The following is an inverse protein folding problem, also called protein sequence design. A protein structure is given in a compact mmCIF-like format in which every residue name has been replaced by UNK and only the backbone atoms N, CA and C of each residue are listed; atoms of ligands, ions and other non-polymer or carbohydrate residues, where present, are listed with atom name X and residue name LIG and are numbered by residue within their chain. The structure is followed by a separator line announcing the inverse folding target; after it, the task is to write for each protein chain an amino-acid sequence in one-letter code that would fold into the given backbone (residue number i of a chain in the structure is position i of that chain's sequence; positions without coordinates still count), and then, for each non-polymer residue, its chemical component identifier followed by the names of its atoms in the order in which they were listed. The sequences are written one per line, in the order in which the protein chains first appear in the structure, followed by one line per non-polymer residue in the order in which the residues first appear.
data_IF_402183630077
#
_entry.id   IF_402183630077
#
_cell.length_a   1.000
_cell.length_b   1.000
_cell.length_c   1.000
_cell.angle_alpha   90.00
_cell.angle_beta   90.00
_cell.angle_gamma   90.00
#
_symmetry.space_group_name_H-M   'P 1'
#
loop_
_entity.id
_entity.type
_entity.pdbx_description
1 polymer ?
#
# COMPACT_ATOMS: atom_id res chain seq x y z
N UNK A 1 -0.92 1.55 2.91
CA UNK A 1 -1.85 1.06 2.12
C UNK A 1 -2.17 1.41 1.01
N UNK A 2 -2.60 0.35 0.17
CA UNK A 2 -2.45 0.32 -1.36
C UNK A 2 -3.89 1.06 -1.83
N UNK A 3 -3.87 1.98 -2.29
CA UNK A 3 -4.63 2.98 -2.85
C UNK A 3 -5.68 2.30 -4.57
N UNK A 4 -5.35 0.92 -4.75
CA UNK A 4 -5.77 0.72 -5.73
C UNK A 4 -6.70 -0.66 -5.13
N UNK A 5 -6.34 -1.11 -4.35
CA UNK A 5 -7.11 -2.34 -3.57
C UNK A 5 -7.29 -2.30 -2.28
N UNK A 6 -6.90 -1.51 -1.51
CA UNK A 6 -6.81 -1.55 0.29
C UNK A 6 -5.98 -2.37 0.55
N UNK A 7 -5.11 -2.90 -0.15
CA UNK A 7 -4.23 -3.46 1.08
C UNK A 7 -3.71 -3.23 2.02
N UNK A 8 -3.53 -3.35 3.10
CA UNK A 8 -2.96 -3.41 4.28
C UNK A 8 -1.00 -3.96 4.13
N UNK A 9 0.18 -3.33 3.94
CA UNK A 9 1.58 -3.47 4.17
C UNK A 9 1.83 -3.07 5.87
N UNK A 10 2.37 -4.12 6.52
CA UNK A 10 3.34 -3.65 8.05
C UNK A 10 4.30 -4.30 7.63
N UNK A 11 5.36 -3.18 7.39
CA UNK A 11 6.68 -3.10 7.13
C UNK A 11 7.31 -1.69 7.39
N UNK A 12 8.75 -1.44 7.23
CA UNK A 12 9.53 -0.32 6.83
C UNK A 12 8.83 0.70 5.92
N UNK A 13 9.44 -0.21 4.52
CA UNK A 13 8.92 0.24 2.79
C UNK A 13 7.97 -0.59 2.75
N UNK A 14 7.40 0.50 1.16
CA UNK A 14 5.89 -0.50 1.12
C UNK A 14 6.84 -1.62 -0.34
N UNK A 15 6.16 -2.45 -0.72
CA UNK A 15 6.19 -3.62 -1.26
C UNK A 15 6.86 -3.30 -3.03
N UNK A 16 7.61 -3.73 -3.89
CA UNK A 16 7.75 -3.45 -5.12
C UNK A 16 6.26 -3.80 -5.86
N UNK A 17 5.69 -4.74 -6.03
CA UNK A 17 4.69 -5.30 -5.65
C UNK A 17 2.87 -5.44 -5.24
N UNK A 18 2.13 -4.46 -4.97
CA UNK A 18 1.11 -5.21 -4.19
C UNK A 18 0.64 -6.62 -4.29
N UNK A 19 0.82 -7.59 -2.99
CA UNK A 19 -0.03 -9.03 -3.21
C UNK A 19 -0.72 -9.03 -3.37
N UNK A 20 -1.83 -8.52 -3.03
CA UNK A 20 -3.22 -8.02 -3.37
C UNK A 20 -3.53 -8.59 -4.35
N UNK A 21 -3.37 -7.53 -5.22
CA UNK A 21 -3.69 -6.81 -6.47
C UNK A 21 -2.78 -6.47 -7.74
N UNK A 22 -1.78 -7.17 -7.92
CA UNK A 22 -0.14 -7.07 -8.41
C UNK A 22 0.06 -5.72 -9.39
N UNK A 23 -0.16 -4.48 -8.42
CA UNK A 23 -0.58 -3.44 -9.08
C UNK A 23 1.34 -2.81 -8.24
N UNK A 24 1.71 -1.67 -8.72
CA UNK A 24 3.58 -1.50 -8.36
C UNK A 24 3.17 -0.72 -7.23
N UNK A 25 4.51 -0.51 -6.47
CA UNK A 25 5.14 0.17 -5.16
C UNK A 25 4.35 2.02 -5.50
N UNK A 26 3.78 2.55 -6.76
CA UNK A 26 3.30 3.39 -6.58
C UNK A 26 2.14 3.35 -6.12
N UNK A 27 1.46 2.88 -6.24
CA UNK A 27 0.06 3.12 -5.40
C UNK A 27 -0.19 2.85 -3.93
N UNK A 28 0.91 2.67 -3.18
CA UNK A 28 1.18 2.62 -1.51
C UNK A 28 0.80 4.36 -1.75
N UNK A 29 0.29 4.36 -0.04
CA UNK A 29 0.63 5.26 0.32
C UNK A 29 0.67 4.95 2.33
N UNK A 30 1.63 6.16 2.82
CA UNK A 30 1.97 5.89 4.34
C UNK A 30 0.16 6.22 5.09
N UNK A 31 0.26 5.17 5.55
CA UNK A 31 -1.18 5.22 6.73
C UNK A 31 -1.50 6.47 7.31
N UNK A 32 -2.30 7.23 6.83
CA UNK A 32 -2.90 8.80 7.70
C UNK A 32 -3.98 8.31 8.34
N UNK A 33 -4.43 8.78 9.30
CA UNK A 33 -5.54 8.65 10.02
C UNK A 33 -5.87 10.71 10.04
N UNK A 34 -7.11 11.00 9.79
CA UNK A 34 -7.56 12.53 9.92
C UNK A 34 -9.12 12.69 10.53
N UNK A 35 -9.18 12.11 11.25
CA UNK A 35 -10.55 12.31 12.11
C UNK A 35 -10.12 12.84 13.52
#
# INVERSE_FOLDING_TARGET
RCRNCGYLHMGEEAPEICPACIHPQAHFELLGENW
#
